data_IF_560678209767
#
_entry.id   IF_560678209767
#
_cell.length_a   1.000
_cell.length_b   1.000
_cell.length_c   1.000
_cell.angle_alpha   90.00
_cell.angle_beta   90.00
_cell.angle_gamma   90.00
#
_symmetry.space_group_name_H-M   'P 1'
#
loop_
_entity.id
_entity.type
_entity.pdbx_description
1 polymer ?
#
# COMPACT_ATOMS: atom_id res chain seq x y z
N UNK A 1 0.27 20.12 -10.50
CA UNK A 1 0.84 19.12 -8.94
C UNK A 1 -0.06 17.66 -9.48
N UNK A 2 0.86 16.70 -9.47
CA UNK A 2 0.74 15.34 -9.79
C UNK A 2 -0.49 14.70 -8.78
N UNK A 3 -1.88 14.79 -8.93
CA UNK A 3 -2.94 14.45 -7.75
C UNK A 3 -3.06 12.60 -7.14
N UNK A 4 -3.20 12.72 -6.24
CA UNK A 4 -4.16 11.55 -5.61
C UNK A 4 -5.44 11.12 -5.88
N UNK A 5 -5.49 11.99 -7.04
CA UNK A 5 -7.41 11.74 -7.34
C UNK A 5 -7.02 10.37 -8.53
N UNK A 6 -5.60 9.91 -8.58
CA UNK A 6 -5.27 9.17 -9.65
C UNK A 6 -5.45 7.57 -9.09
N UNK A 7 -5.45 7.57 -7.66
CA UNK A 7 -5.84 6.41 -6.67
C UNK A 7 -6.99 6.12 -6.90
N UNK A 8 -7.91 7.23 -6.90
CA UNK A 8 -9.36 7.40 -6.58
C UNK A 8 -10.34 5.71 -7.10
N UNK A 9 -9.84 5.18 -8.47
CA UNK A 9 -9.96 4.07 -9.14
C UNK A 9 -10.28 2.61 -8.27
N UNK A 10 -9.20 3.01 -7.65
CA UNK A 10 -9.13 1.75 -5.83
C UNK A 10 -8.95 1.92 -5.14
N UNK A 11 -9.69 2.71 -4.99
CA UNK A 11 -10.25 3.33 -3.38
C UNK A 11 -10.71 2.03 -2.44
N UNK A 12 -10.19 1.60 -1.52
CA UNK A 12 -10.72 0.63 -0.63
C UNK A 12 -9.71 -1.03 -1.42
N UNK A 13 -9.24 -1.39 -2.27
CA UNK A 13 -9.22 -2.22 -3.32
C UNK A 13 -7.11 -2.79 -2.97
N UNK A 14 -7.33 -4.16 -2.38
CA UNK A 14 -6.03 -4.68 -2.34
C UNK A 14 -5.16 -4.29 -3.81
N UNK A 15 -3.98 -4.16 -4.01
CA UNK A 15 -3.10 -3.89 -5.01
C UNK A 15 -1.71 -4.19 -4.74
N UNK A 16 -1.05 -4.92 -5.55
CA UNK A 16 0.30 -5.66 -4.97
C UNK A 16 1.30 -4.44 -5.61
N UNK A 17 2.26 -4.34 -4.84
CA UNK A 17 3.23 -3.39 -5.54
C UNK A 17 4.63 -4.11 -6.33
N UNK A 18 4.65 -3.92 -7.34
CA UNK A 18 5.23 -4.40 -8.59
C UNK A 18 7.12 -4.04 -8.65
N UNK A 19 6.82 -2.32 -8.32
CA UNK A 19 7.86 -1.35 -8.27
C UNK A 19 7.90 -0.67 -7.89
N UNK A 20 9.06 -0.25 -6.86
CA UNK A 20 9.48 1.29 -5.45
C UNK A 20 10.45 1.75 -6.57
N UNK A 21 9.88 3.16 -6.52
CA UNK A 21 10.72 4.13 -7.11
C UNK A 21 11.14 5.07 -5.93
N UNK A 22 11.83 4.90 -5.10
CA UNK A 22 11.90 5.94 -4.06
C UNK A 22 12.94 7.16 -4.57
N UNK A 23 12.02 8.58 -4.83
CA UNK A 23 12.79 9.98 -4.90
C UNK A 23 13.17 10.59 -3.76
N UNK A 24 12.68 9.97 -2.83
CA UNK A 24 13.70 10.51 -1.40
C UNK A 24 13.99 9.61 -0.80
N UNK A 25 14.30 9.79 0.47
CA UNK A 25 15.49 8.68 0.91
C UNK A 25 15.11 8.95 2.78
N UNK A 26 15.23 7.66 3.26
CA UNK A 26 15.09 8.19 5.08
C UNK A 26 17.02 7.98 5.74
N UNK A 27 16.82 8.56 6.55
CA UNK A 27 18.47 9.14 7.14
C UNK A 27 18.18 8.84 8.19
N UNK A 28 18.38 8.33 9.94
CA UNK A 28 18.05 8.21 10.98
C UNK A 28 16.86 8.49 11.44
N UNK A 29 15.65 7.83 10.69
CA UNK A 29 14.42 8.06 11.28
C UNK A 29 13.43 9.50 10.51
N UNK A 30 14.11 10.16 9.49
CA UNK A 30 13.77 11.39 9.13
C UNK A 30 13.79 11.22 7.49
N UNK A 31 12.67 11.29 6.75
CA UNK A 31 12.30 11.58 5.49
C UNK A 31 13.61 12.91 5.17
N UNK A 32 14.22 12.55 4.10
CA UNK A 32 15.11 13.96 2.99
C UNK A 32 14.86 13.75 1.84
N UNK A 33 13.77 14.57 1.61
CA UNK A 33 13.24 15.07 0.47
C UNK A 33 14.42 16.39 -0.38
N UNK A 34 14.76 16.22 -1.66
CA UNK A 34 15.34 16.74 -2.45
C UNK A 34 14.52 18.37 -2.37
N UNK A 35 12.87 18.28 -2.95
CA UNK A 35 11.97 19.43 -2.65
C UNK A 35 10.72 19.27 -2.04
N UNK A 36 10.55 20.23 -1.79
CA UNK A 36 9.18 20.04 -0.65
C UNK A 36 8.21 19.85 -1.63
N UNK A 37 7.74 20.03 -2.87
CA UNK A 37 6.50 19.77 -4.23
C UNK A 37 6.52 18.71 -4.83
N UNK A 38 7.63 17.74 -4.36
CA UNK A 38 8.09 16.77 -5.00
C UNK A 38 7.46 15.68 -4.51
N UNK A 39 7.09 14.25 -4.80
CA UNK A 39 6.50 13.18 -4.48
C UNK A 39 7.78 12.51 -3.58
N UNK A 40 7.61 11.71 -2.60
CA UNK A 40 8.71 11.10 -2.03
C UNK A 40 9.00 9.78 -2.73
N UNK A 41 7.80 9.43 -3.70
CA UNK A 41 8.41 7.70 -4.63
C UNK A 41 6.78 7.85 -5.86
N UNK A 42 7.38 6.87 -6.29
CA UNK A 42 6.78 6.39 -7.39
C UNK A 42 7.03 4.78 -7.51
N UNK A 43 4.95 4.64 -7.33
CA UNK A 43 4.67 2.98 -7.60
C UNK A 43 4.55 2.90 -8.81
N UNK A 44 4.56 1.33 -9.28
CA UNK A 44 3.77 1.10 -9.99
C UNK A 44 3.17 -0.54 -9.21
N UNK A 45 1.91 -0.62 -9.75
CA UNK A 45 0.93 -1.84 -8.95
C UNK A 45 0.05 -2.64 -9.81
N UNK A 46 -0.12 -3.41 -9.67
CA UNK A 46 -1.21 -4.36 -10.01
C UNK A 46 -2.33 -4.48 -8.85
N UNK A 47 -3.47 -4.31 -9.65
CA UNK A 47 -4.52 -4.39 -8.84
C UNK A 47 -6.07 -5.42 -9.72
N UNK A 48 -6.16 -6.69 -9.47
CA UNK A 48 -7.14 -7.36 -9.71
C UNK A 48 -8.60 -6.87 -10.65
N UNK A 49 -8.71 -5.67 -9.89
CA UNK A 49 -10.11 -4.76 -10.49
C UNK A 49 -9.90 -3.87 -11.85
N UNK A 50 -8.37 -4.00 -12.41
CA UNK A 50 -8.27 -2.93 -13.34
C UNK A 50 -7.21 -4.11 -14.07
N UNK A 51 -7.22 -4.20 -15.23
CA UNK A 51 -6.37 -5.40 -16.21
C UNK A 51 -4.80 -4.42 -16.45
N UNK A 52 -4.86 -3.19 -16.43
CA UNK A 52 -3.61 -2.34 -16.22
C UNK A 52 -2.55 -2.30 -15.14
N UNK A 53 -1.71 -2.34 -15.47
CA UNK A 53 -0.60 -1.65 -14.13
C UNK A 53 -0.92 0.20 -13.77
N UNK A 54 -0.76 0.12 -12.85
CA UNK A 54 -1.66 1.54 -12.35
C UNK A 54 0.35 2.15 -11.68
N UNK A 55 0.22 3.58 -12.54
CA UNK A 55 1.71 4.18 -11.61
C UNK A 55 1.18 4.71 -10.72
N UNK A 56 1.37 5.50 -9.66
CA UNK A 56 0.98 6.42 -8.41
C UNK A 56 1.80 6.76 -7.85
N UNK A 57 1.82 7.99 -7.41
CA UNK A 57 2.81 9.42 -6.98
C UNK A 57 2.51 9.31 -5.37
N UNK A 58 3.62 8.71 -4.67
CA UNK A 58 3.08 8.69 -2.93
C UNK A 58 3.79 10.07 -2.44
N UNK A 59 3.02 11.06 -1.99
CA UNK A 59 2.79 12.37 -2.24
C UNK A 59 2.67 12.37 0.09
N UNK A 60 2.31 11.23 0.35
CA UNK A 60 2.69 11.64 1.83
C UNK A 60 3.68 11.13 2.51
N UNK A 61 4.11 11.77 3.64
CA UNK A 61 5.27 11.60 4.38
C UNK A 61 5.17 9.66 5.18
N UNK A 62 4.10 9.64 5.95
CA UNK A 62 4.04 8.56 6.65
C UNK A 62 4.13 7.33 4.97
N UNK A 63 3.04 7.26 4.48
CA UNK A 63 3.21 6.54 3.30
C UNK A 63 4.26 5.97 2.98
N UNK A 64 5.08 6.79 2.66
CA UNK A 64 6.66 6.70 2.03
C UNK A 64 7.44 5.58 3.18
N UNK A 65 6.92 6.87 4.14
CA UNK A 65 8.22 6.15 5.66
C UNK A 65 7.42 4.62 5.49
N UNK A 66 6.81 4.16 5.87
CA UNK A 66 5.83 2.72 5.36
C UNK A 66 5.87 1.36 4.40
N UNK A 67 5.97 2.05 3.11
CA UNK A 67 7.01 1.39 1.93
C UNK A 67 8.43 1.80 1.98
N UNK A 68 9.18 3.02 2.45
CA UNK A 68 10.65 2.62 2.62
C UNK A 68 11.00 1.57 3.99
N UNK A 69 10.29 1.42 5.02
CA UNK A 69 10.77 0.42 5.54
C UNK A 69 10.31 -1.17 5.09
N UNK A 70 9.21 -0.90 4.26
CA UNK A 70 8.81 -2.81 3.61
C UNK A 70 10.13 -2.77 2.86
N UNK A 71 10.34 -2.05 1.65
CA UNK A 71 11.32 -2.02 1.24
C UNK A 71 12.76 -2.42 1.40
N UNK A 72 12.97 -1.54 2.25
CA UNK A 72 14.63 -0.81 2.39
C UNK A 72 15.14 -1.39 3.57
N UNK A 73 14.11 -1.56 4.43
CA UNK A 73 14.57 -1.88 6.06
C UNK A 73 14.50 -3.30 6.55
N UNK A 74 13.45 -3.63 6.32
CA UNK A 74 12.56 -4.86 6.33
C UNK A 74 13.13 -5.85 5.12
N UNK A 75 13.43 -5.29 3.52
CA UNK A 75 13.20 -5.73 2.84
C UNK A 75 12.59 -6.96 2.23
N UNK A 76 12.10 -7.48 1.05
CA UNK A 76 11.13 -8.37 0.99
C UNK A 76 11.83 -9.96 -0.10
N UNK A 77 11.64 -10.97 0.72
CA UNK A 77 11.80 -12.25 0.64
C UNK A 77 11.69 -12.43 -0.90
N UNK A 78 11.85 -13.64 -1.69
CA UNK A 78 11.55 -14.16 -3.23
C UNK A 78 9.97 -14.87 -2.78
N UNK A 79 9.59 -15.36 -1.71
CA UNK A 79 8.19 -15.74 -1.25
C UNK A 79 7.36 -14.77 -1.02
N UNK A 80 7.97 -13.35 -1.16
CA UNK A 80 7.25 -12.82 -0.21
C UNK A 80 6.78 -11.47 -1.49
N UNK A 81 4.90 -10.95 -1.06
CA UNK A 81 4.71 -10.10 -1.93
C UNK A 81 4.46 -8.36 -1.08
N UNK A 82 4.61 -6.92 -1.24
CA UNK A 82 4.21 -5.91 -0.96
C UNK A 82 2.52 -5.67 -1.36
N UNK A 83 1.74 -5.47 -0.30
CA UNK A 83 0.22 -5.42 -0.74
C UNK A 83 0.37 -4.11 -0.26
N UNK A 84 -1.07 -3.19 -0.93
CA UNK A 84 -1.25 -1.93 -0.14
C UNK A 84 -2.85 -1.94 -0.63
N UNK A 85 -3.27 -1.20 0.27
CA UNK A 85 -4.61 -0.78 0.37
C UNK A 85 -4.51 0.99 0.10
N UNK A 86 -5.00 1.20 -0.61
CA UNK A 86 -4.67 3.13 -0.47
C UNK A 86 -6.67 3.57 -0.29
N UNK A 87 -6.64 3.84 0.36
CA UNK A 87 -8.02 4.58 0.43
C UNK A 87 -8.48 6.02 1.80
N UNK A 88 -9.28 6.68 1.12
CA UNK A 88 -9.89 7.75 1.68
C UNK A 88 -11.31 7.59 2.33
N UNK A 89 -12.05 6.62 2.63
CA UNK A 89 -12.94 6.34 2.68
C UNK A 89 -13.14 5.61 4.35
N UNK A 90 -11.78 4.43 4.30
CA UNK A 90 -11.80 4.26 5.81
C UNK A 90 -11.04 4.89 7.01
N UNK A 91 -11.41 6.17 7.26
CA UNK A 91 -11.21 7.04 7.90
C UNK A 91 -11.87 6.45 9.89
N UNK A 92 -11.23 6.33 10.46
CA UNK A 92 -12.18 6.37 11.77
C UNK A 92 -12.78 7.03 12.37
N UNK A 93 -12.71 8.62 11.64
CA UNK A 93 -13.61 9.80 11.56
C UNK A 93 -14.12 10.27 10.32
N UNK A 94 -15.50 10.32 10.02
CA UNK A 94 -15.94 10.79 8.67
C UNK A 94 -15.43 12.13 8.20
N UNK A 95 -15.26 13.02 9.21
CA UNK A 95 -14.63 14.65 9.19
C UNK A 95 -13.38 14.32 8.43
N UNK A 96 -12.63 13.67 8.78
CA UNK A 96 -11.10 13.39 8.08
C UNK A 96 -11.02 13.01 6.72
N UNK A 97 -12.07 13.05 6.49
CA UNK A 97 -11.98 12.87 5.12
C UNK A 97 -11.68 14.40 4.18
N UNK A 98 -12.51 14.95 4.47
CA UNK A 98 -12.44 16.36 4.11
C UNK A 98 -11.01 16.94 3.93
N UNK A 99 -10.21 16.38 5.09
CA UNK A 99 -8.85 16.73 4.89
C UNK A 99 -8.16 15.99 4.47
N UNK A 100 -8.07 14.99 3.97
CA UNK A 100 -7.65 13.63 3.47
C UNK A 100 -6.10 13.81 2.23
N UNK A 101 -6.01 15.56 2.22
CA UNK A 101 -4.51 15.41 1.78
C UNK A 101 -3.80 15.73 2.40
N UNK A 102 -3.78 15.69 3.88
CA UNK A 102 -3.05 16.04 5.77
C UNK A 102 -2.75 14.37 5.66
N UNK A 103 -3.66 13.67 5.73
CA UNK A 103 -3.50 12.52 5.91
C UNK A 103 -2.88 10.96 5.53
N UNK A 104 -2.52 10.13 6.21
CA UNK A 104 -2.03 8.77 5.24
C UNK A 104 -3.18 8.45 4.69
N UNK A 105 -3.02 7.72 3.50
CA UNK A 105 -3.93 6.89 2.87
C UNK A 105 -3.21 5.62 2.05
N UNK A 106 -2.41 4.67 3.02
CA UNK A 106 -1.88 3.32 2.89
C UNK A 106 -1.76 3.02 4.14
N UNK A 107 -2.02 2.05 3.80
CA UNK A 107 -2.00 0.64 4.51
C UNK A 107 -1.02 -0.06 3.58
N UNK A 108 -0.28 -0.46 4.25
CA UNK A 108 1.29 -1.13 3.85
C UNK A 108 1.37 -2.71 4.60
N UNK A 109 0.87 -3.93 3.78
CA UNK A 109 1.12 -5.00 4.31
C UNK A 109 2.60 -5.46 3.58
N UNK A 110 3.24 -6.87 4.10
CA UNK A 110 3.90 -7.79 3.70
C UNK A 110 3.34 -9.05 3.88
N UNK A 111 2.87 -9.82 2.98
CA UNK A 111 2.25 -10.76 2.64
C UNK A 111 3.06 -12.24 1.87
N UNK A 112 2.72 -13.47 1.94
CA UNK A 112 3.28 -14.58 1.41
C UNK A 112 2.35 -14.32 -0.33
N UNK A 113 3.48 -14.83 -1.09
CA UNK A 113 3.48 -14.74 -2.39
C UNK A 113 1.55 -15.73 -2.65
N UNK A 114 1.07 -14.61 -3.64
CA UNK A 114 -0.75 -15.57 -3.49
C UNK A 114 -1.62 -14.62 -3.16
N UNK A 115 -1.42 -14.29 -1.87
CA UNK A 115 -2.34 -13.51 -0.71
C UNK A 115 -2.83 -12.51 -1.77
N UNK A 116 -2.51 -11.48 -2.95
CA UNK A 116 -3.70 -10.84 -3.37
C UNK A 116 -4.88 -12.07 -3.73
N UNK A 117 -4.21 -12.75 -4.58
CA UNK A 117 -5.39 -13.73 -5.47
C UNK A 117 -6.38 -14.21 -4.62
N UNK A 118 -5.31 -14.54 -3.26
CA UNK A 118 -6.49 -15.17 -2.33
C UNK A 118 -7.42 -13.51 -1.94
N UNK A 119 -7.17 -12.83 -1.38
CA UNK A 119 -7.88 -11.44 -0.86
C UNK A 119 -8.90 -10.86 -2.02
N UNK A 120 -9.61 -11.56 -3.35
CA UNK A 120 -9.61 -10.62 -4.06
C UNK A 120 -10.59 -11.72 -4.91
N UNK A 121 -10.42 -13.10 -4.76
CA UNK A 121 -11.23 -14.44 -5.23
C UNK A 121 -11.76 -15.33 -4.40
N UNK A 122 -12.26 -15.09 -4.11
CA UNK A 122 -13.24 -16.18 -3.18
C UNK A 122 -13.06 -17.82 -3.79
N UNK A 123 -12.91 -17.92 -5.00
CA UNK A 123 -12.58 -19.53 -5.53
C UNK A 123 -11.40 -19.97 -6.11
N UNK A 124 -10.12 -19.00 -5.37
CA UNK A 124 -9.11 -19.13 -5.36
C UNK A 124 -8.30 -20.92 -5.52
N UNK A 125 -7.87 -21.30 -6.05
CA UNK A 125 -7.02 -22.95 -6.28
C UNK A 125 -5.51 -22.66 -5.32
N UNK A 126 -5.37 -23.71 -4.76
CA UNK A 126 -6.00 -24.89 -4.28
C UNK A 126 -7.60 -24.11 -2.71
N UNK A 127 -8.53 -24.67 -3.03
CA UNK A 127 -9.76 -24.27 -2.18
C UNK A 127 -9.27 -24.05 -0.57
N UNK A 128 -8.60 -23.20 -0.40
CA UNK A 128 -8.52 -22.95 0.81
C UNK A 128 -9.69 -22.47 1.49
N UNK A 129 -10.21 -23.28 2.98
CA UNK A 129 -11.24 -23.08 3.25
C UNK A 129 -10.56 -22.64 4.80
N UNK A 130 -11.55 -21.64 5.74
CA UNK A 130 -11.70 -21.56 6.92
C UNK A 130 -9.89 -20.69 7.78
N UNK A 131 -9.03 -21.88 8.39
CA UNK A 131 -8.29 -20.83 8.86
C UNK A 131 -7.38 -21.00 7.92
N UNK A 132 -6.81 -22.70 7.30
CA UNK A 132 -6.03 -22.17 6.09
C UNK A 132 -5.73 -20.78 4.99
N UNK A 133 -6.85 -20.29 4.82
CA UNK A 133 -7.29 -19.32 4.11
C UNK A 133 -6.81 -17.85 4.56
N UNK A 134 -7.51 -17.99 6.02
CA UNK A 134 -6.91 -17.23 6.69
C UNK A 134 -5.60 -16.14 6.86
N UNK A 135 -4.96 -17.93 7.51
CA UNK A 135 -3.18 -17.66 7.64
C UNK A 135 -2.81 -17.50 6.09
N UNK A 136 -3.17 -17.86 5.38
CA UNK A 136 -2.81 -17.42 3.45
C UNK A 136 -2.59 -16.06 3.25
N UNK A 137 -3.96 -14.97 4.10
CA UNK A 137 -4.20 -13.74 3.95
C UNK A 137 -3.36 -13.21 4.88
N UNK A 138 -3.46 -13.56 6.17
CA UNK A 138 -2.79 -13.28 7.01
C UNK A 138 -1.34 -11.81 6.71
N UNK A 139 -0.76 -10.63 7.03
CA UNK A 139 -0.16 -10.46 7.07
C UNK A 139 1.08 -10.35 7.62
N UNK A 140 2.29 -10.76 7.25
CA UNK A 140 3.18 -11.29 8.10
C UNK A 140 3.83 -9.91 8.84
N UNK A 141 3.94 -8.99 8.38
CA UNK A 141 3.53 -7.40 8.98
C UNK A 141 3.07 -6.56 8.14
N UNK A 142 2.85 -5.33 9.14
CA UNK A 142 2.03 -4.39 8.53
C UNK A 142 1.95 -3.15 9.12
N UNK A 143 2.20 -2.02 8.05
CA UNK A 143 1.88 -0.95 8.65
C UNK A 143 0.61 0.23 8.23
N UNK A 144 0.00 0.05 9.34
CA UNK A 144 -1.46 0.37 9.30
C UNK A 144 -1.49 2.38 9.69
N UNK A 145 -1.65 3.08 9.44
CA UNK A 145 -2.07 4.89 10.20
C UNK A 145 -3.01 4.65 10.63
N UNK A 146 -2.74 5.00 12.02
CA UNK A 146 -4.14 5.12 13.00
C UNK A 146 -5.49 5.78 13.27
N UNK A 147 -5.40 6.73 11.90
CA UNK A 147 -6.50 7.15 11.30
C UNK A 147 -7.21 6.19 10.85
N UNK A 148 -6.94 4.97 10.37
CA UNK A 148 -7.56 3.94 9.41
C UNK A 148 -8.20 3.13 10.31
N UNK A 149 -9.84 2.75 10.02
CA UNK A 149 -10.14 1.96 10.54
C UNK A 149 -9.86 0.26 10.36
#
# INVERSE_FOLDING_TARGET
>A
MRKDSEWSVIDGEPCRVIDFTPLASVKNGKVIAPNLTDPYALITLECKKMPNTIKGYVTHKMDFTHLWTAFRERGISDNEEVIIIWTTKHYKYKFLKLLSPAYPKMWVMICLKGALEIMVDSNWKPELTGEARWNAMKPIVEWKPEVME
#
